data_IF_561960473117
#
_entry.id   IF_561960473117
#
_cell.length_a   1.000
_cell.length_b   1.000
_cell.length_c   1.000
_cell.angle_alpha   90.00
_cell.angle_beta   90.00
_cell.angle_gamma   90.00
#
_symmetry.space_group_name_H-M   'P 1'
#
loop_
_entity.id
_entity.type
_entity.pdbx_description
1 polymer ?
#
# COMPACT_ATOMS: atom_id res chain seq x y z
N UNK A 1 8.02 10.58 -22.41
CA UNK A 1 7.54 10.14 -21.56
C UNK A 1 6.84 12.23 -21.25
N UNK A 2 6.22 12.36 -21.29
CA UNK A 2 4.92 14.04 -21.57
C UNK A 2 5.36 14.08 -20.00
N UNK A 3 5.67 15.42 -19.63
CA UNK A 3 5.70 16.06 -18.53
C UNK A 3 5.38 15.90 -17.08
N UNK A 4 3.98 15.51 -17.11
CA UNK A 4 3.44 15.18 -16.41
C UNK A 4 3.52 13.72 -15.59
N UNK A 5 3.79 12.63 -16.54
CA UNK A 5 4.18 11.62 -15.93
C UNK A 5 5.75 11.28 -15.39
N UNK A 6 6.61 12.44 -16.08
CA UNK A 6 7.91 13.02 -15.16
C UNK A 6 7.64 13.07 -13.89
N UNK A 7 7.03 14.20 -13.97
CA UNK A 7 6.08 14.62 -12.38
C UNK A 7 6.15 13.66 -11.61
N UNK A 8 4.67 12.76 -11.82
CA UNK A 8 4.35 12.29 -10.78
C UNK A 8 5.67 11.28 -10.80
N UNK A 9 5.90 10.61 -11.81
CA UNK A 9 7.09 9.87 -11.36
C UNK A 9 8.20 10.16 -10.38
N UNK A 10 8.56 11.61 -10.43
CA UNK A 10 9.46 12.42 -9.45
C UNK A 10 8.69 12.14 -7.91
N UNK A 11 7.34 12.89 -8.02
CA UNK A 11 6.39 12.39 -6.84
C UNK A 11 6.42 11.28 -6.36
N UNK A 12 6.26 10.27 -6.64
CA UNK A 12 6.15 9.07 -6.01
C UNK A 12 7.54 8.01 -5.89
N UNK A 13 8.62 8.37 -6.73
CA UNK A 13 10.21 8.64 -6.20
C UNK A 13 10.48 8.97 -4.91
N UNK A 14 10.10 10.43 -4.78
CA UNK A 14 10.18 11.40 -3.56
C UNK A 14 9.78 10.79 -2.59
N UNK A 15 8.05 10.19 -2.51
CA UNK A 15 7.73 9.81 -1.56
C UNK A 15 7.18 8.84 -1.74
N UNK A 16 8.13 7.85 -2.15
CA UNK A 16 8.47 6.46 -2.34
C UNK A 16 8.54 5.99 -0.16
N UNK A 17 7.99 4.90 -0.52
CA UNK A 17 7.65 4.68 1.36
C UNK A 17 9.27 4.11 2.38
N UNK A 18 10.33 4.91 1.94
CA UNK A 18 11.63 4.87 2.82
C UNK A 18 11.39 5.50 3.58
N UNK A 19 10.38 6.61 3.61
CA UNK A 19 10.14 7.22 5.03
C UNK A 19 8.78 7.04 6.00
N UNK A 20 8.60 5.30 5.48
CA UNK A 20 7.29 5.07 6.44
C UNK A 20 7.63 4.06 7.53
N UNK A 21 8.90 3.95 7.56
CA UNK A 21 9.97 3.31 8.42
C UNK A 21 10.24 4.17 9.74
N UNK A 22 10.51 5.71 9.23
CA UNK A 22 10.65 6.24 9.99
C UNK A 22 9.25 7.12 10.70
N UNK A 23 8.16 6.51 10.19
CA UNK A 23 6.24 7.44 10.62
C UNK A 23 6.48 6.16 11.96
N UNK A 24 6.48 6.61 13.10
CA UNK A 24 6.36 6.03 14.38
C UNK A 24 5.14 5.56 14.44
N UNK A 25 3.97 6.36 13.60
CA UNK A 25 2.48 5.20 13.92
C UNK A 25 2.33 4.02 13.17
N UNK A 26 3.42 3.95 12.05
CA UNK A 26 3.77 3.03 11.51
C UNK A 26 4.60 1.78 12.38
N UNK A 27 5.05 2.47 12.83
CA UNK A 27 6.00 1.33 13.68
C UNK A 27 5.42 0.61 14.88
N UNK A 28 4.43 2.03 15.56
CA UNK A 28 3.56 1.12 16.59
C UNK A 28 2.83 0.32 15.80
N UNK A 29 1.94 0.65 14.62
CA UNK A 29 1.30 -0.04 14.02
C UNK A 29 1.71 -1.82 13.59
N UNK A 30 2.32 -1.94 13.39
CA UNK A 30 3.45 -2.90 12.87
C UNK A 30 3.82 -3.78 13.50
N UNK A 31 4.48 -3.00 14.57
CA UNK A 31 4.38 -3.81 15.81
C UNK A 31 3.69 -4.44 16.76
N UNK A 32 1.91 -3.93 16.51
CA UNK A 32 1.23 -4.69 17.18
C UNK A 32 0.81 -5.22 16.44
N UNK A 33 0.77 -5.34 15.22
CA UNK A 33 0.56 -6.25 13.99
C UNK A 33 1.16 -7.53 14.27
N UNK A 34 2.35 -7.68 14.89
CA UNK A 34 3.55 -8.69 14.97
C UNK A 34 3.24 -9.35 16.07
N UNK A 35 2.78 -8.97 17.24
CA UNK A 35 2.58 -9.43 18.25
C UNK A 35 0.97 -9.84 18.01
N UNK A 36 0.47 -9.03 17.31
CA UNK A 36 -1.02 -10.26 17.68
C UNK A 36 -1.52 -11.67 16.71
N UNK A 37 -0.56 -11.22 15.23
CA UNK A 37 0.25 -12.54 14.62
C UNK A 37 0.66 -13.65 15.49
N UNK A 38 1.64 -13.41 16.00
CA UNK A 38 2.30 -14.79 17.23
C UNK A 38 1.45 -14.96 18.00
N UNK A 39 0.29 -14.45 18.87
CA UNK A 39 -0.74 -14.40 19.84
C UNK A 39 -1.32 -15.73 19.00
N UNK A 40 -2.42 -15.18 17.92
CA UNK A 40 -2.97 -16.10 17.05
C UNK A 40 -2.30 -17.53 16.73
N UNK A 41 -0.71 -17.60 16.08
CA UNK A 41 -0.29 -18.41 15.49
C UNK A 41 0.00 -19.67 16.91
N UNK A 42 0.09 -19.27 17.99
CA UNK A 42 1.02 -19.59 19.02
C UNK A 42 -0.68 -21.29 19.45
N UNK A 43 -2.03 -20.89 19.05
CA UNK A 43 -2.90 -21.65 19.32
C UNK A 43 -3.24 -22.40 18.11
N UNK A 44 -2.59 -22.60 17.15
CA UNK A 44 -2.79 -23.17 15.35
C UNK A 44 -2.36 -24.59 15.12
N UNK A 45 -2.81 -25.29 14.40
CA UNK A 45 -2.14 -26.50 14.15
C UNK A 45 -1.74 -26.10 12.60
N UNK A 46 -0.64 -27.02 12.03
CA UNK A 46 -0.01 -26.43 11.08
C UNK A 46 -1.21 -26.22 9.75
N UNK A 47 -2.56 -27.12 9.64
CA UNK A 47 -2.98 -27.36 8.48
C UNK A 47 -3.94 -25.51 8.47
N UNK A 48 -4.03 -24.85 10.11
CA UNK A 48 -4.56 -23.45 10.68
C UNK A 48 -3.75 -22.65 9.55
N UNK A 49 -2.56 -22.60 10.45
CA UNK A 49 -1.45 -22.06 10.02
C UNK A 49 -1.13 -21.65 8.35
N UNK A 50 -1.69 -22.50 7.58
CA UNK A 50 -1.49 -23.13 6.15
C UNK A 50 -2.28 -21.84 5.54
N UNK A 51 -4.07 -22.53 6.04
CA UNK A 51 -4.98 -21.26 5.30
C UNK A 51 -5.08 -20.02 5.81
N UNK A 52 -4.49 -19.59 7.44
CA UNK A 52 -4.39 -18.76 7.56
C UNK A 52 -3.48 -17.76 6.75
N UNK A 53 -2.12 -18.00 6.41
CA UNK A 53 -1.41 -17.87 5.14
C UNK A 53 -1.77 -17.23 3.97
N UNK A 54 -2.29 -18.45 3.21
CA UNK A 54 -3.53 -18.34 2.15
C UNK A 54 -4.58 -17.23 2.04
N UNK A 55 -5.25 -17.14 3.01
CA UNK A 55 -5.99 -15.59 3.24
C UNK A 55 -5.42 -14.75 3.17
N UNK A 56 -3.94 -14.35 4.21
CA UNK A 56 -3.16 -13.21 3.95
C UNK A 56 -2.90 -12.84 3.16
N UNK A 57 -2.41 -13.78 2.04
CA UNK A 57 -1.76 -13.73 0.73
C UNK A 57 -3.16 -13.13 -0.06
N UNK A 58 -3.97 -13.53 -0.16
CA UNK A 58 -5.16 -13.38 -0.56
C UNK A 58 -5.50 -11.84 -0.38
N UNK A 59 -5.93 -11.29 0.39
CA UNK A 59 -6.17 -10.43 1.42
C UNK A 59 -4.86 -8.87 0.55
N UNK A 60 -4.09 -9.58 0.41
CA UNK A 60 -2.61 -8.84 0.72
C UNK A 60 -2.66 -8.42 -0.97
N UNK A 61 -2.82 -9.39 -2.11
CA UNK A 61 -3.07 -9.30 -3.49
C UNK A 61 -4.87 -8.51 -3.87
N UNK A 62 -5.68 -8.40 -2.89
CA UNK A 62 -7.33 -7.63 -3.50
C UNK A 62 -6.42 -6.83 -2.79
N UNK A 63 -5.89 -6.12 -1.81
CA UNK A 63 -5.30 -4.55 -1.26
C UNK A 63 -4.61 -3.89 -2.18
N UNK A 64 -3.86 -4.80 -3.12
CA UNK A 64 -2.90 -4.40 -4.00
C UNK A 64 -3.59 -4.07 -5.26
N UNK A 65 -4.66 -4.52 -5.68
CA UNK A 65 -5.80 -4.40 -6.90
C UNK A 65 -6.40 -2.93 -6.42
N UNK A 66 -6.63 -3.24 -5.54
CA UNK A 66 -7.23 -1.54 -4.73
C UNK A 66 -7.05 -0.32 -4.92
N UNK A 67 -5.54 -0.75 -3.81
CA UNK A 67 -4.87 0.50 -4.44
C UNK A 67 -4.35 1.19 -5.69
N UNK A 68 -4.03 0.00 -6.28
CA UNK A 68 -4.03 0.51 -7.95
C UNK A 68 -4.63 1.25 -8.65
N UNK A 69 -6.03 0.62 -8.55
CA UNK A 69 -7.22 1.52 -9.02
C UNK A 69 -7.39 2.60 -8.18
N UNK A 70 -6.86 3.08 -7.03
CA UNK A 70 -7.20 4.37 -6.55
C UNK A 70 -6.06 5.32 -6.59
N UNK A 71 -4.72 4.62 -7.13
CA UNK A 71 -3.46 5.64 -7.83
C UNK A 71 -3.80 6.13 -9.16
N UNK A 72 -4.68 5.14 -10.14
CA UNK A 72 -4.73 5.19 -11.20
C UNK A 72 -6.54 6.53 -11.43
N UNK A 73 -6.96 6.47 -10.48
CA UNK A 73 -8.07 7.47 -10.40
C UNK A 73 -7.70 8.89 -9.96
N UNK A 74 -6.68 8.55 -8.81
CA UNK A 74 -6.09 10.55 -8.55
C UNK A 74 -5.14 10.51 -9.49
N UNK A 75 -4.60 9.87 -10.51
CA UNK A 75 -3.74 10.01 -11.57
C UNK A 75 -4.51 10.72 -12.47
N UNK A 76 -5.50 10.28 -12.71
CA UNK A 76 -6.68 10.73 -14.15
C UNK A 76 -6.89 12.13 -13.26
N UNK A 77 -7.57 12.42 -11.90
CA UNK A 77 -7.84 13.45 -11.83
C UNK A 77 -6.81 15.00 -11.69
N UNK A 78 -5.53 14.36 -10.98
CA UNK A 78 -4.14 15.27 -11.31
C UNK A 78 -4.06 15.56 -13.01
N UNK A 79 -4.59 14.75 -14.13
CA UNK A 79 -4.49 15.01 -15.37
C UNK A 79 -5.47 16.09 -15.77
N UNK A 80 -6.69 15.57 -15.43
CA UNK A 80 -7.72 16.99 -15.61
C UNK A 80 -7.42 18.12 -15.08
N UNK A 81 -7.38 18.05 -13.68
CA UNK A 81 -7.08 19.49 -12.98
C UNK A 81 -5.36 20.23 -13.81
N UNK A 82 -4.56 19.31 -13.95
CA UNK A 82 -3.54 19.64 -14.94
C UNK A 82 -3.90 20.58 -16.68
N UNK A 83 -5.01 20.11 -16.67
CA UNK A 83 -5.34 20.74 -18.10
C UNK A 83 -6.40 21.62 -18.05
N UNK A 84 -7.08 21.98 -16.87
CA UNK A 84 -8.19 23.41 -16.73
C UNK A 84 -6.88 23.98 -15.96
N UNK A 85 -5.92 24.22 -15.65
CA UNK A 85 -4.71 25.23 -14.94
C UNK A 85 -4.66 25.74 -16.27
N UNK A 86 -4.38 25.00 -17.50
CA UNK A 86 -3.46 25.28 -18.80
C UNK A 86 -4.43 25.61 -19.56
N UNK A 87 -5.69 25.75 -19.24
CA UNK A 87 -6.80 26.54 -20.61
C UNK A 87 -6.91 28.09 -20.26
#
# INVERSE_FOLDING_TARGET
MNDLTKCLYDFACKNRMGSIYDDQEYEETSHSVELQTEKVQRGMNEEQLLELRLLLESISAQYSIENEHLFQAALRLAGELNALVRA
#
